data_IF_748178111063
#
_entry.id   IF_748178111063
#
_cell.length_a   1.000
_cell.length_b   1.000
_cell.length_c   1.000
_cell.angle_alpha   90.00
_cell.angle_beta   90.00
_cell.angle_gamma   90.00
#
_symmetry.space_group_name_H-M   'P 1'
#
loop_
_entity.id
_entity.type
_entity.pdbx_description
1 polymer ?
#
# COMPACT_ATOMS: atom_id res chain seq x y z
N UNK A 1 2.91 -3.67 -18.63
CA UNK A 1 1.67 -3.80 -17.62
C UNK A 1 0.48 -4.38 -18.42
N UNK A 2 0.46 -5.53 -17.58
CA UNK A 2 -0.96 -6.09 -18.40
C UNK A 2 -2.20 -6.27 -17.48
N UNK A 3 -3.31 -5.69 -18.52
CA UNK A 3 -4.71 -5.56 -18.01
C UNK A 3 -5.25 -7.25 -18.43
N UNK A 4 -6.06 -7.41 -16.91
CA UNK A 4 -7.10 -8.40 -17.30
C UNK A 4 -8.15 -8.30 -17.14
N UNK A 5 -9.38 -8.29 -17.98
CA UNK A 5 -11.05 -8.18 -17.16
C UNK A 5 -11.25 -9.01 -16.55
N UNK A 6 -11.80 -9.38 -15.43
CA UNK A 6 -12.27 -10.25 -14.43
C UNK A 6 -13.53 -10.66 -14.52
N UNK A 7 -14.34 -9.70 -15.52
CA UNK A 7 -15.93 -10.01 -16.01
C UNK A 7 -15.85 -9.00 -17.09
N UNK A 8 -16.82 -9.65 -18.23
CA UNK A 8 -17.20 -8.41 -19.13
C UNK A 8 -17.62 -7.24 -18.52
N UNK A 9 -17.19 -6.18 -19.98
CA UNK A 9 -17.71 -5.55 -19.63
C UNK A 9 -16.82 -4.22 -20.41
N UNK A 10 -17.26 -2.97 -20.62
CA UNK A 10 -16.21 -1.87 -21.14
C UNK A 10 -15.38 -0.82 -19.66
N UNK A 11 -14.08 -0.97 -20.00
CA UNK A 11 -13.61 0.11 -18.93
C UNK A 11 -13.39 2.20 -19.96
N UNK A 12 -13.97 3.07 -19.66
CA UNK A 12 -13.76 3.87 -19.87
C UNK A 12 -13.12 4.98 -19.04
N UNK A 13 -11.81 5.16 -20.07
CA UNK A 13 -10.48 5.91 -18.78
C UNK A 13 -11.18 7.72 -19.37
N UNK A 14 -11.77 8.54 -18.63
CA UNK A 14 -12.17 10.00 -19.13
C UNK A 14 -10.40 10.96 -19.22
N UNK A 15 -10.86 11.92 -20.49
CA UNK A 15 -9.29 12.80 -20.20
C UNK A 15 -8.72 13.00 -18.94
N UNK A 16 -7.06 12.92 -18.87
CA UNK A 16 -6.61 13.11 -17.87
C UNK A 16 -7.09 12.52 -16.50
N UNK A 17 -7.87 11.68 -16.73
CA UNK A 17 -7.77 10.27 -15.83
C UNK A 17 -6.85 9.50 -15.68
N UNK A 18 -5.85 9.23 -14.30
CA UNK A 18 -4.82 8.73 -14.22
C UNK A 18 -5.05 7.19 -14.18
N UNK A 19 -4.70 6.18 -15.00
CA UNK A 19 -4.79 4.71 -15.12
C UNK A 19 -3.49 4.05 -14.68
N UNK A 20 -2.39 4.42 -14.74
CA UNK A 20 -1.38 3.69 -14.06
C UNK A 20 -0.46 4.87 -13.26
N UNK A 21 0.30 3.76 -12.26
CA UNK A 21 1.59 4.95 -11.32
C UNK A 21 2.69 3.93 -11.99
N UNK A 22 3.94 4.66 -12.89
CA UNK A 22 5.02 4.09 -12.93
C UNK A 22 5.99 5.19 -12.22
N UNK A 23 7.27 4.26 -11.57
CA UNK A 23 8.23 5.17 -10.73
C UNK A 23 9.59 3.71 -11.23
N UNK A 24 10.76 4.31 -11.33
CA UNK A 24 12.38 4.06 -12.07
C UNK A 24 12.66 3.35 -10.57
N UNK A 25 13.09 2.18 -10.83
CA UNK A 25 13.96 1.62 -9.41
C UNK A 25 15.33 1.60 -10.47
N UNK A 26 16.28 1.51 -9.24
CA UNK A 26 17.91 1.17 -9.66
C UNK A 26 17.63 -0.14 -10.00
N UNK A 27 18.24 -0.85 -10.80
CA UNK A 27 18.18 -2.68 -11.50
C UNK A 27 19.21 -2.92 -10.04
N UNK A 28 20.33 -2.34 -9.34
CA UNK A 28 21.13 -3.88 -8.40
C UNK A 28 20.31 -3.24 -6.84
N UNK A 29 19.03 -2.26 -7.19
CA UNK A 29 18.61 -2.72 -5.80
C UNK A 29 17.89 -3.83 -5.15
N UNK A 30 17.54 -4.62 -6.35
CA UNK A 30 16.43 -5.79 -6.56
C UNK A 30 17.88 -6.94 -6.31
N UNK A 31 19.27 -6.84 -6.64
CA UNK A 31 20.69 -7.63 -6.57
C UNK A 31 20.93 -7.23 -4.99
N UNK A 32 20.94 -6.21 -4.79
CA UNK A 32 21.45 -5.74 -3.76
C UNK A 32 20.76 -6.76 -2.21
N UNK A 33 19.73 -6.98 -2.50
CA UNK A 33 18.63 -7.54 -1.43
C UNK A 33 19.32 -9.09 -1.00
N UNK A 34 19.47 -9.07 -0.31
CA UNK A 34 19.67 -10.71 0.48
C UNK A 34 18.13 -10.87 1.22
N UNK A 35 17.32 -11.56 0.59
CA UNK A 35 16.32 -11.99 1.56
C UNK A 35 16.63 -12.90 2.68
N UNK A 36 16.77 -13.11 4.44
CA UNK A 36 16.46 -13.72 5.04
C UNK A 36 15.31 -14.12 5.86
N UNK A 37 14.98 -15.45 6.29
CA UNK A 37 14.37 -16.06 6.82
C UNK A 37 14.61 -15.78 8.80
N UNK A 38 13.58 -15.32 8.83
CA UNK A 38 13.88 -15.05 10.87
C UNK A 38 12.71 -15.78 11.67
N UNK A 39 13.31 -16.75 12.77
CA UNK A 39 12.04 -16.97 13.60
C UNK A 39 12.06 -15.98 14.06
N UNK A 40 10.54 -15.54 14.36
CA UNK A 40 9.45 -14.17 15.16
C UNK A 40 9.72 -14.14 16.46
N UNK A 41 10.09 -14.97 17.26
CA UNK A 41 11.15 -15.81 18.72
C UNK A 41 12.16 -14.76 18.60
N UNK A 42 12.85 -14.47 17.83
CA UNK A 42 13.98 -13.99 18.06
C UNK A 42 14.02 -12.53 17.92
N UNK A 43 12.79 -11.77 17.66
CA UNK A 43 12.47 -10.46 18.17
C UNK A 43 11.00 -10.16 18.98
N UNK A 44 11.62 -10.81 20.27
CA UNK A 44 10.08 -9.93 20.98
C UNK A 44 9.66 -9.13 21.08
N UNK A 45 9.58 -8.04 20.41
CA UNK A 45 9.00 -7.10 20.45
C UNK A 45 8.44 -7.10 18.95
N UNK A 46 8.60 -7.39 18.13
CA UNK A 46 8.15 -7.90 17.14
C UNK A 46 7.49 -8.70 16.90
N UNK A 47 7.32 -10.31 17.72
CA UNK A 47 6.48 -10.94 18.35
C UNK A 47 5.22 -10.63 19.10
N UNK A 48 5.48 -9.49 19.71
CA UNK A 48 4.45 -8.81 21.14
C UNK A 48 3.67 -7.78 20.22
N UNK A 49 4.33 -7.13 18.93
CA UNK A 49 3.68 -6.15 17.58
C UNK A 49 2.52 -6.97 17.00
N UNK A 50 3.17 -8.36 16.55
CA UNK A 50 2.35 -9.14 15.48
C UNK A 50 1.27 -9.37 16.39
N UNK A 51 1.81 -10.25 17.79
CA UNK A 51 0.24 -10.24 18.48
C UNK A 51 -0.63 -9.59 18.87
N UNK A 52 -0.47 -8.64 18.85
CA UNK A 52 -1.25 -7.20 19.10
C UNK A 52 -2.06 -6.99 17.83
N UNK A 53 -1.62 -7.21 16.87
CA UNK A 53 -2.16 -7.00 15.45
C UNK A 53 -3.45 -7.93 15.26
N UNK A 54 -2.97 -9.74 15.62
CA UNK A 54 -3.25 -10.57 15.12
C UNK A 54 -4.94 -10.83 16.06
N UNK A 55 -4.73 -10.04 17.33
CA UNK A 55 -5.94 -10.17 18.44
C UNK A 55 -6.96 -8.84 17.91
N UNK A 56 -6.18 -7.98 17.42
CA UNK A 56 -7.05 -6.66 16.83
C UNK A 56 -7.90 -7.38 15.64
N UNK A 57 -6.99 -7.75 14.31
CA UNK A 57 -7.79 -8.10 13.38
C UNK A 57 -8.77 -9.16 13.50
N UNK A 58 -8.40 -10.31 14.17
CA UNK A 58 -9.61 -11.85 14.84
C UNK A 58 -10.68 -10.84 14.85
N UNK A 59 -10.52 -9.65 16.21
CA UNK A 59 -11.95 -8.89 16.84
C UNK A 59 -12.89 -8.37 15.67
N UNK A 60 -12.08 -8.13 14.87
CA UNK A 60 -12.57 -6.96 13.72
C UNK A 60 -13.37 -8.21 12.77
N UNK A 61 -12.47 -9.53 12.50
CA UNK A 61 -13.17 -10.21 11.56
C UNK A 61 -14.47 -10.66 12.06
N UNK A 62 -14.10 -11.05 13.62
CA UNK A 62 -15.77 -11.55 14.13
C UNK A 62 -16.98 -10.68 14.46
N UNK A 63 -16.50 -9.60 14.48
CA UNK A 63 -17.20 -8.46 14.05
C UNK A 63 -18.05 -8.25 13.16
N UNK A 64 -17.13 -8.40 11.81
CA UNK A 64 -17.47 -8.33 10.34
C UNK A 64 -18.21 -9.53 9.80
N UNK A 65 -17.87 -10.38 10.38
CA UNK A 65 -18.62 -11.54 10.09
C UNK A 65 -20.39 -11.86 10.85
N UNK A 66 -19.92 -11.09 12.07
CA UNK A 66 -21.54 -11.31 12.81
C UNK A 66 -22.24 -10.38 12.17
N UNK A 67 -21.63 -9.29 11.12
CA UNK A 67 -22.53 -7.48 10.33
C UNK A 67 -22.88 -7.11 11.43
N UNK A 68 -21.96 -7.19 12.41
CA UNK A 68 -21.82 -5.66 12.86
C UNK A 68 -22.13 -4.16 12.58
N UNK A 69 -22.92 -3.61 12.62
CA UNK A 69 -22.81 -2.32 11.31
C UNK A 69 -21.66 -1.29 11.82
N UNK A 70 -20.84 -1.42 12.59
CA UNK A 70 -19.67 -0.52 12.92
C UNK A 70 -18.83 -1.09 12.05
N UNK A 71 -18.52 -2.12 12.19
CA UNK A 71 -17.51 -3.42 11.11
C UNK A 71 -17.66 -2.92 9.76
N UNK A 72 -19.12 -3.11 9.74
CA UNK A 72 -20.21 -2.93 8.53
C UNK A 72 -19.41 -1.80 7.44
N UNK A 73 -19.99 -0.40 8.26
CA UNK A 73 -19.23 0.76 8.08
C UNK A 73 -17.99 0.72 7.20
N UNK A 74 -17.25 0.50 8.11
CA UNK A 74 -15.44 0.43 8.20
C UNK A 74 -14.92 -0.73 7.83
N UNK A 75 -15.26 -1.32 6.76
CA UNK A 75 -14.85 -2.84 6.17
C UNK A 75 -13.18 -3.13 6.34
N UNK A 76 -12.54 -2.29 6.80
CA UNK A 76 -11.00 -1.87 6.74
C UNK A 76 -10.09 -1.94 7.55
N UNK A 77 -9.45 -2.66 8.07
CA UNK A 77 -8.58 -2.06 9.40
C UNK A 77 -7.56 -1.12 8.45
N UNK A 78 -7.16 0.11 8.76
CA UNK A 78 -6.10 0.74 8.32
C UNK A 78 -4.85 1.34 8.39
N UNK A 79 -4.77 0.61 9.96
CA UNK A 79 -3.15 0.51 10.69
C UNK A 79 -2.26 0.72 9.71
N UNK A 80 -2.00 0.00 8.93
CA UNK A 80 -0.78 0.03 7.92
C UNK A 80 -1.16 1.50 7.03
N UNK A 81 -2.18 1.96 6.52
CA UNK A 81 -2.35 2.60 5.94
C UNK A 81 -2.27 4.11 6.57
N UNK A 82 -2.55 4.09 7.87
CA UNK A 82 -2.18 5.13 8.67
C UNK A 82 -1.14 5.46 9.69
N UNK A 83 -0.04 4.71 9.10
CA UNK A 83 1.24 4.20 10.15
C UNK A 83 1.21 4.09 11.44
N UNK A 84 0.38 3.45 11.72
CA UNK A 84 -0.19 3.27 13.65
C UNK A 84 -0.54 2.08 13.43
N UNK A 85 -0.02 1.55 14.83
CA UNK A 85 0.23 0.24 15.33
C UNK A 85 -1.17 -0.47 16.25
N UNK A 86 -1.76 -1.29 16.94
CA UNK A 86 -3.18 -1.39 17.37
C UNK A 86 -2.80 -0.58 18.77
N UNK A 87 -1.98 -0.70 19.72
CA UNK A 87 -1.35 -0.29 20.96
C UNK A 87 -1.21 1.59 21.07
N UNK A 88 -1.50 2.07 19.58
CA UNK A 88 -1.64 3.40 19.35
C UNK A 88 -0.15 3.80 18.80
N UNK A 89 1.16 2.77 18.66
CA UNK A 89 2.48 3.53 18.05
C UNK A 89 1.98 3.91 17.10
N UNK A 90 2.70 4.99 16.68
CA UNK A 90 3.14 5.69 15.31
C UNK A 90 4.39 5.41 14.62
N UNK A 91 4.54 4.53 13.42
CA UNK A 91 5.53 4.22 12.77
C UNK A 91 6.41 5.53 12.56
N UNK A 92 7.38 6.01 12.46
CA UNK A 92 8.42 7.00 11.89
C UNK A 92 8.31 6.89 10.68
N UNK A 93 8.33 8.11 9.87
CA UNK A 93 8.85 7.94 8.27
C UNK A 93 7.30 7.59 7.96
N UNK A 94 7.08 6.78 7.98
CA UNK A 94 5.49 6.13 7.28
C UNK A 94 5.02 6.91 6.13
N UNK A 95 5.25 6.23 5.00
CA UNK A 95 4.54 7.19 4.15
C UNK A 95 3.86 6.53 3.19
N UNK A 96 2.15 7.17 3.25
CA UNK A 96 1.19 6.69 2.99
C UNK A 96 0.70 6.88 1.55
N UNK A 97 1.41 7.80 0.34
CA UNK A 97 1.42 7.86 -0.87
C UNK A 97 2.97 8.75 -1.42
N UNK A 98 3.12 7.65 -2.05
CA UNK A 98 3.94 8.20 -3.01
C UNK A 98 3.60 9.16 -4.05
N UNK A 99 4.20 9.84 -4.34
CA UNK A 99 3.98 11.08 -5.89
C UNK A 99 5.49 11.32 -6.16
N UNK A 100 5.22 11.19 -7.60
CA UNK A 100 6.45 11.38 -8.28
C UNK A 100 6.18 12.77 -8.68
N UNK A 101 6.99 13.78 -9.16
CA UNK A 101 6.58 15.02 -9.51
C UNK A 101 6.34 15.00 -10.83
N UNK A 102 5.70 16.18 -11.19
CA UNK A 102 5.22 15.61 -12.69
C UNK A 102 6.27 16.41 -13.86
N UNK A 103 6.39 15.21 -15.15
CA UNK A 103 7.62 15.67 -16.28
C UNK A 103 7.87 16.70 -15.97
N UNK A 104 9.16 17.11 -16.39
CA UNK A 104 10.02 18.74 -16.53
C UNK A 104 9.99 18.21 -18.45
N UNK A 105 9.13 18.99 -19.23
CA UNK A 105 9.04 18.89 -20.26
C UNK A 105 10.18 19.86 -20.91
N UNK A 106 11.45 19.05 -21.37
CA UNK A 106 12.56 19.36 -22.00
C UNK A 106 12.74 19.30 -23.21
N UNK A 107 11.78 19.48 -24.26
CA UNK A 107 11.65 19.56 -25.44
C UNK A 107 12.60 21.19 -25.63
N UNK A 108 13.53 21.04 -26.63
CA UNK A 108 13.51 22.34 -27.40
C UNK A 108 12.47 22.84 -27.62
N UNK A 109 11.81 23.82 -27.84
CA UNK A 109 10.78 24.49 -28.63
C UNK A 109 11.85 24.88 -29.70
N UNK A 110 11.53 24.25 -30.94
CA UNK A 110 12.37 24.07 -32.07
C UNK A 110 11.53 25.68 -32.59
N UNK A 111 12.76 26.95 -33.05
CA UNK A 111 11.69 28.18 -33.76
C UNK A 111 10.94 27.59 -34.97
N UNK A 112 9.90 27.77 -34.74
CA UNK A 112 9.23 27.43 -35.89
C UNK A 112 9.50 28.53 -36.98
N UNK A 113 9.96 27.74 -38.64
CA UNK A 113 10.09 28.20 -39.31
C UNK A 113 8.89 29.14 -40.05
#
# INVERSE_FOLDING_TARGET
MNWQFTKPGTVIFEKDEPFCFVFPIKKPALLDCTPEIHDIAEDPELARQHEAFAVSRNEFMRRFHAKDPKALRNPWLKYYFRGRHPDGAIADNHINKLRVAPPVDKRCAAPLK
#
